data_IF_418594132324
#
_entry.id   IF_418594132324
#
_cell.length_a   1.000
_cell.length_b   1.000
_cell.length_c   1.000
_cell.angle_alpha   90.00
_cell.angle_beta   90.00
_cell.angle_gamma   90.00
#
_symmetry.space_group_name_H-M   'P 1'
#
loop_
_entity.id
_entity.type
_entity.pdbx_description
1 polymer ?
#
# COMPACT_ATOMS: atom_id res chain seq x y z
N UNK A 1 -3.38 -3.65 15.45
CA UNK A 1 -3.92 -2.52 16.93
C UNK A 1 -4.02 -3.22 17.76
N UNK A 2 -4.40 -3.01 18.73
CA UNK A 2 -5.02 -2.79 20.01
C UNK A 2 -6.09 -1.86 20.65
N UNK A 3 -7.31 -2.04 20.12
CA UNK A 3 -8.68 -1.24 20.90
C UNK A 3 -9.65 -1.68 21.84
N UNK A 4 -9.51 -0.63 22.82
CA UNK A 4 -10.63 -1.44 24.46
C UNK A 4 -9.82 -3.01 24.54
N UNK A 5 -8.87 -2.97 24.46
CA UNK A 5 -7.89 -4.09 25.05
C UNK A 5 -8.30 -5.37 23.85
N UNK A 6 -8.82 -5.26 22.89
CA UNK A 6 -9.16 -6.27 21.82
C UNK A 6 -8.15 -6.10 20.91
N UNK A 7 -7.59 -6.96 20.55
CA UNK A 7 -6.39 -7.22 19.30
C UNK A 7 -6.90 -7.55 17.70
N UNK A 8 -6.49 -6.46 17.10
CA UNK A 8 -6.66 -6.33 15.69
C UNK A 8 -6.01 -6.44 14.50
N UNK A 9 -5.88 -7.66 13.83
CA UNK A 9 -4.47 -7.78 13.00
C UNK A 9 -4.21 -6.59 12.28
N UNK A 10 -2.82 -6.24 11.91
CA UNK A 10 -2.80 -5.27 11.04
C UNK A 10 -1.93 -5.83 9.80
N UNK A 11 -1.89 -4.87 8.82
CA UNK A 11 -0.46 -5.37 7.18
C UNK A 11 -0.12 -3.77 7.15
N UNK A 12 1.08 -3.44 7.54
CA UNK A 12 2.18 -2.58 7.35
C UNK A 12 1.59 -1.89 5.95
N UNK A 13 1.70 -0.85 5.16
CA UNK A 13 1.39 -0.31 4.32
C UNK A 13 2.95 -0.21 4.24
N UNK A 14 3.24 -0.38 2.17
CA UNK A 14 4.44 -0.13 1.99
C UNK A 14 4.99 1.16 1.99
N UNK A 15 6.09 1.56 2.40
CA UNK A 15 6.75 3.05 3.07
C UNK A 15 5.81 3.89 4.45
N UNK A 16 5.05 3.03 4.92
CA UNK A 16 4.35 3.14 6.22
C UNK A 16 5.62 3.37 7.35
N UNK A 17 6.01 4.16 8.09
CA UNK A 17 6.64 4.66 9.00
C UNK A 17 6.19 3.50 10.25
N UNK A 18 7.33 3.07 11.17
CA UNK A 18 7.26 2.54 11.94
C UNK A 18 6.43 2.75 13.25
N UNK A 19 5.56 2.43 14.23
CA UNK A 19 4.78 2.41 15.25
C UNK A 19 5.35 1.81 16.02
N UNK A 20 5.43 2.09 17.57
CA UNK A 20 5.40 1.34 18.60
C UNK A 20 5.10 1.80 19.61
N UNK A 21 3.27 0.97 19.84
CA UNK A 21 2.73 1.29 20.96
C UNK A 21 2.19 2.28 21.02
N UNK A 22 1.77 3.11 19.55
CA UNK A 22 1.48 4.15 19.06
C UNK A 22 -0.12 4.86 19.89
N UNK A 23 -0.28 4.99 21.29
CA UNK A 23 -1.09 5.53 21.52
C UNK A 23 -2.11 6.22 20.66
N UNK A 24 -3.48 6.71 20.53
CA UNK A 24 -3.94 7.58 20.20
C UNK A 24 -5.73 7.34 20.39
N UNK A 25 -6.67 8.31 20.13
CA UNK A 25 -8.04 8.09 20.25
C UNK A 25 -8.40 7.83 18.53
N UNK A 26 -8.95 6.87 18.17
CA UNK A 26 -9.70 6.09 17.64
C UNK A 26 -9.98 7.46 16.36
N UNK A 27 -10.64 7.67 15.25
CA UNK A 27 -11.35 8.79 14.93
C UNK A 27 -12.05 7.63 13.78
N UNK A 28 -13.10 7.58 13.37
CA UNK A 28 -13.52 6.66 11.65
C UNK A 28 -13.61 8.24 11.14
N UNK A 29 -13.20 8.57 9.83
CA UNK A 29 -13.60 9.18 8.69
C UNK A 29 -14.90 9.20 8.02
N UNK A 30 -15.85 9.26 8.37
CA UNK A 30 -16.88 9.18 7.70
C UNK A 30 -17.11 9.89 6.55
N UNK A 31 -16.33 10.43 6.01
CA UNK A 31 -16.62 11.16 4.95
C UNK A 31 -15.71 10.33 3.54
N UNK A 32 -15.13 9.34 4.03
CA UNK A 32 -14.13 8.35 3.32
C UNK A 32 -14.77 7.96 1.85
N UNK A 33 -16.03 7.72 2.05
CA UNK A 33 -16.89 7.11 0.75
C UNK A 33 -17.35 8.32 0.43
N UNK A 34 -17.43 9.53 0.50
CA UNK A 34 -18.22 10.30 0.06
C UNK A 34 -17.31 11.20 -1.60
N UNK A 35 -18.53 11.59 -2.53
CA UNK A 35 -17.54 11.60 -3.54
C UNK A 35 -18.37 13.42 -3.82
N UNK A 36 -17.28 13.82 -4.24
CA UNK A 36 -18.21 15.61 -4.60
C UNK A 36 -17.68 16.42 -3.73
N UNK A 37 -17.01 16.26 -2.67
CA UNK A 37 -16.58 17.23 -1.57
C UNK A 37 -16.49 18.59 -1.90
N UNK A 38 -16.70 19.29 -1.43
CA UNK A 38 -16.82 21.19 -1.66
C UNK A 38 -14.91 21.33 -0.65
N UNK A 39 -14.10 22.52 -1.03
CA UNK A 39 -13.07 22.26 -0.54
C UNK A 39 -13.17 23.12 0.48
N UNK A 40 -14.33 23.32 1.52
CA UNK A 40 -14.12 23.76 2.73
C UNK A 40 -14.56 22.39 3.61
N UNK A 41 -15.31 21.56 3.10
CA UNK A 41 -15.52 19.67 3.38
C UNK A 41 -14.50 19.21 3.52
N UNK A 42 -13.70 19.29 2.31
CA UNK A 42 -12.42 18.90 2.38
C UNK A 42 -11.28 19.05 3.65
N UNK A 43 -11.05 20.60 3.97
CA UNK A 43 -10.15 21.04 4.73
C UNK A 43 -10.85 21.04 6.22
N UNK A 44 -12.15 20.57 6.22
CA UNK A 44 -13.13 20.57 8.16
C UNK A 44 -12.30 19.31 8.42
N UNK A 45 -12.59 18.32 6.74
CA UNK A 45 -12.55 16.78 6.88
C UNK A 45 -10.72 16.26 8.13
N UNK A 46 -9.86 16.73 7.02
CA UNK A 46 -8.59 16.81 7.28
C UNK A 46 -8.41 16.96 8.78
N UNK A 47 -8.76 18.83 8.97
CA UNK A 47 -8.67 19.47 10.49
C UNK A 47 -9.11 18.43 11.32
N UNK A 48 -10.49 17.47 11.20
CA UNK A 48 -10.72 16.87 12.19
C UNK A 48 -9.70 15.26 12.58
N UNK A 49 -8.52 15.41 11.80
CA UNK A 49 -7.66 14.47 12.12
C UNK A 49 -6.37 14.55 12.85
N UNK A 50 -5.98 15.90 13.52
CA UNK A 50 -5.42 16.39 14.26
C UNK A 50 -5.13 15.14 15.44
N UNK A 51 -3.80 14.90 15.84
CA UNK A 51 -4.28 13.97 16.88
C UNK A 51 -4.58 12.95 17.15
N UNK A 52 -5.21 12.28 15.84
CA UNK A 52 -5.98 11.09 15.87
C UNK A 52 -5.44 9.65 15.03
N UNK A 53 -6.08 8.67 15.36
CA UNK A 53 -5.69 7.40 14.72
C UNK A 53 -6.89 7.09 13.84
N UNK A 54 -6.46 7.44 12.77
CA UNK A 54 -7.89 7.89 11.55
C UNK A 54 -8.29 6.39 10.96
N UNK A 55 -9.64 5.79 11.04
CA UNK A 55 -9.69 4.71 10.40
C UNK A 55 -11.05 5.19 9.43
N UNK A 56 -10.09 4.16 8.35
CA UNK A 56 -11.42 5.18 7.01
C UNK A 56 -10.96 4.22 5.68
N UNK A 57 -11.49 4.29 4.48
CA UNK A 57 -11.66 3.59 3.38
C UNK A 57 -10.77 4.08 2.51
N UNK A 58 -10.14 5.36 2.82
CA UNK A 58 -9.26 5.92 2.08
C UNK A 58 -7.49 4.72 2.38
N UNK A 59 -7.16 4.47 0.77
CA UNK A 59 -6.00 3.40 0.92
C UNK A 59 -4.53 4.38 0.16
N UNK A 60 -5.55 5.32 -0.57
CA UNK A 60 -3.87 5.90 -1.40
C UNK A 60 -2.77 7.16 -0.79
N UNK A 61 -1.55 7.08 -1.36
CA UNK A 61 -0.77 7.72 -0.68
C UNK A 61 -0.87 8.81 -0.34
N UNK A 62 -2.04 9.79 -1.32
CA UNK A 62 -2.27 10.48 -1.27
C UNK A 62 -3.01 11.17 -0.40
N UNK A 63 -3.98 10.47 -0.03
CA UNK A 63 -5.15 10.58 1.45
C UNK A 63 -3.92 10.54 2.73
N UNK A 64 -2.67 9.44 2.59
CA UNK A 64 -2.27 9.12 4.05
C UNK A 64 -1.21 10.09 3.72
N UNK A 65 -0.90 11.25 2.72
CA UNK A 65 0.57 12.42 2.95
C UNK A 65 -0.73 13.45 3.49
N UNK A 66 -1.89 13.83 2.94
CA UNK A 66 -2.38 14.79 3.68
C UNK A 66 -3.15 14.69 5.11
N UNK A 67 -3.50 13.32 5.47
CA UNK A 67 -3.89 12.88 6.73
C UNK A 67 -2.35 13.61 7.69
N UNK A 68 -1.00 13.09 7.02
CA UNK A 68 0.28 13.66 7.69
C UNK A 68 0.31 15.19 8.29
N UNK A 69 0.34 15.48 6.90
CA UNK A 69 0.07 17.06 6.79
C UNK A 69 -1.09 18.09 7.66
N UNK A 70 -1.89 17.10 8.05
CA UNK A 70 -2.86 17.84 8.92
C UNK A 70 -3.01 17.46 10.05
N UNK A 71 -1.72 16.53 10.86
CA UNK A 71 -1.53 15.87 11.89
C UNK A 71 -1.92 14.50 12.22
N UNK A 72 -2.35 13.90 11.51
CA UNK A 72 -2.89 12.70 12.06
C UNK A 72 -2.00 11.89 12.63
N UNK A 73 -2.21 10.94 13.92
CA UNK A 73 -0.84 10.02 14.48
C UNK A 73 -0.73 9.12 13.71
N UNK A 74 -1.53 8.43 12.88
CA UNK A 74 -1.70 6.85 11.96
C UNK A 74 -2.50 6.56 11.15
N UNK A 75 -2.96 6.40 10.51
CA UNK A 75 -3.98 5.63 9.51
C UNK A 75 -4.29 4.87 9.12
N UNK A 76 -5.23 3.74 9.59
CA UNK A 76 -5.98 2.06 9.54
C UNK A 76 -6.88 1.98 8.36
N UNK A 77 -6.12 1.76 7.48
CA UNK A 77 -7.56 1.72 5.94
C UNK A 77 -8.05 0.69 6.08
N UNK A 78 -9.76 0.28 5.88
CA UNK A 78 -10.23 -1.08 6.05
C UNK A 78 -10.26 -1.23 4.33
N UNK A 79 -9.97 -2.95 4.52
CA UNK A 79 -9.61 -3.54 3.33
C UNK A 79 -11.25 -3.32 2.33
N UNK A 80 -11.25 -2.91 1.18
CA UNK A 80 -12.49 -3.17 0.70
C UNK A 80 -13.05 -4.70 0.23
N UNK A 81 -12.06 -5.05 0.45
CA UNK A 81 -12.53 -6.98 -0.24
C UNK A 81 -13.05 -7.49 0.85
N UNK A 82 -13.95 -8.35 0.89
CA UNK A 82 -14.49 -9.27 1.36
C UNK A 82 -13.71 -10.38 1.65
N UNK A 83 -13.89 -10.73 3.25
CA UNK A 83 -13.05 -12.49 3.84
C UNK A 83 -11.93 -11.92 5.23
N UNK A 84 -11.09 -12.76 5.11
CA UNK A 84 -10.63 -12.68 6.19
C UNK A 84 -8.61 -12.50 5.96
N UNK A 85 -8.81 -11.70 4.67
CA UNK A 85 -7.07 -10.90 4.56
C UNK A 85 -7.22 -9.86 4.70
N UNK A 86 -5.89 -9.28 4.70
CA UNK A 86 -6.39 -7.94 4.30
C UNK A 86 -4.66 -7.87 3.24
N UNK A 87 -5.44 -6.57 2.11
CA UNK A 87 -4.52 -6.48 1.07
C UNK A 87 -4.10 -5.74 1.50
N UNK A 88 -2.31 -5.76 0.81
CA UNK A 88 -1.64 -4.79 1.14
C UNK A 88 -1.59 -3.09 0.15
N UNK A 89 -1.29 -2.62 1.18
CA UNK A 89 -0.90 -1.30 -0.02
C UNK A 89 -0.28 -0.81 -0.08
N UNK A 90 0.43 0.66 -1.12
CA UNK A 90 1.23 0.97 -1.56
C UNK A 90 1.56 2.78 -1.11
N UNK A 91 1.74 3.60 -0.07
CA UNK A 91 1.56 4.70 0.20
C UNK A 91 2.57 5.72 -0.37
N UNK A 92 3.37 4.95 -0.91
CA UNK A 92 4.27 5.71 -1.90
C UNK A 92 4.30 5.81 -3.13
N UNK A 93 5.26 6.65 -3.56
CA UNK A 93 5.64 6.36 -5.06
C UNK A 93 5.43 5.05 -5.87
N UNK A 94 4.37 5.17 -6.49
CA UNK A 94 4.34 3.99 -7.41
C UNK A 94 5.32 3.73 -8.60
N UNK A 95 5.19 5.00 -9.22
CA UNK A 95 6.28 5.25 -10.23
C UNK A 95 7.66 5.85 -10.36
N UNK A 96 8.82 4.73 -10.59
CA UNK A 96 10.17 4.57 -10.24
C UNK A 96 10.61 4.47 -8.99
N UNK A 97 12.04 4.30 -8.80
CA UNK A 97 12.38 4.03 -7.37
C UNK A 97 13.00 5.85 -7.19
N UNK A 98 12.45 5.59 -5.91
CA UNK A 98 13.05 7.20 -4.89
C UNK A 98 14.34 7.18 -4.89
N UNK A 99 15.33 8.31 -5.58
CA UNK A 99 16.70 8.45 -5.52
C UNK A 99 16.79 8.04 -3.50
N UNK A 100 18.36 8.29 -3.34
CA UNK A 100 18.46 9.19 -2.10
C UNK A 100 18.07 10.70 -1.91
N UNK A 101 18.00 11.42 -3.08
CA UNK A 101 17.40 12.48 -2.43
C UNK A 101 15.87 13.03 -1.91
N UNK A 102 15.07 12.10 -2.48
CA UNK A 102 13.76 11.28 -2.64
C UNK A 102 13.08 10.87 -1.46
N UNK A 103 14.25 9.78 -0.68
CA UNK A 103 13.90 9.01 -0.19
C UNK A 103 13.54 9.91 1.71
N UNK A 104 14.44 10.57 1.58
CA UNK A 104 14.56 11.81 2.71
C UNK A 104 12.97 12.56 2.83
N UNK A 105 12.21 12.46 2.09
CA UNK A 105 10.99 13.36 1.97
C UNK A 105 9.50 11.80 1.78
N UNK A 106 10.18 10.79 1.96
CA UNK A 106 9.32 9.28 1.94
C UNK A 106 9.28 9.32 3.33
N UNK A 107 9.07 10.62 4.49
CA UNK A 107 8.80 9.67 5.93
C UNK A 107 7.40 10.06 5.71
N UNK A 108 6.88 9.03 5.94
CA UNK A 108 5.30 8.72 5.92
C UNK A 108 4.78 8.42 7.50
N UNK A 109 3.13 8.95 7.79
CA UNK A 109 2.89 8.49 8.84
C UNK A 109 2.43 7.08 9.53
N UNK A 110 2.68 6.05 10.48
CA UNK A 110 2.05 4.67 10.32
C UNK A 110 1.05 4.84 9.88
N UNK A 111 0.89 3.63 8.52
CA UNK A 111 -0.31 3.08 8.10
C UNK A 111 -0.36 1.59 7.71
N UNK A 112 -1.37 1.43 8.15
CA UNK A 112 -1.30 0.03 8.06
C UNK A 112 -3.20 -0.53 7.57
N UNK A 113 -3.17 -1.70 6.67
CA UNK A 113 -4.63 -2.33 6.36
C UNK A 113 -5.19 -3.07 7.85
N UNK A 114 -6.47 -3.18 7.93
CA UNK A 114 -7.62 -3.45 8.76
C UNK A 114 -8.83 -4.52 7.99
N UNK A 115 -8.66 -6.14 8.60
CA UNK A 115 -9.71 -6.62 7.58
C UNK A 115 -11.17 -5.56 7.61
N UNK A 116 -12.02 -5.61 6.83
CA UNK A 116 -13.06 -5.68 6.77
C UNK A 116 -14.16 -5.56 7.32
N UNK A 117 -14.48 -6.58 7.79
CA UNK A 117 -15.02 -7.26 9.27
C UNK A 117 -14.82 -6.19 10.51
N UNK A 118 -13.31 -6.29 11.01
CA UNK A 118 -13.09 -5.96 12.04
C UNK A 118 -12.94 -4.10 12.03
N UNK A 119 -12.69 -3.42 11.00
CA UNK A 119 -13.14 -2.33 10.30
C UNK A 119 -14.54 -1.91 10.81
N UNK A 120 -15.79 -2.63 10.35
CA UNK A 120 -16.93 -2.28 10.52
C UNK A 120 -17.36 -2.63 11.58
N UNK A 121 -16.75 -3.62 12.71
CA UNK A 121 -16.95 -3.37 13.74
C UNK A 121 -16.35 -2.67 14.70
N UNK A 122 -15.12 -2.20 14.31
CA UNK A 122 -14.61 -0.72 15.12
C UNK A 122 -15.36 0.41 15.06
N UNK A 123 -16.43 1.10 13.42
CA UNK A 123 -17.12 2.01 12.97
C UNK A 123 -18.69 1.60 14.30
N UNK A 124 -19.47 0.31 14.32
CA UNK A 124 -20.30 -0.15 15.19
C UNK A 124 -20.06 0.57 16.46
N UNK A 125 -19.04 0.18 16.98
CA UNK A 125 -18.65 0.13 18.41
C UNK A 125 -18.36 1.69 18.44
N UNK A 126 -17.69 2.57 17.74
CA UNK A 126 -17.53 4.18 17.73
C UNK A 126 -18.92 4.91 17.61
N UNK A 127 -19.82 4.02 17.81
CA UNK A 127 -21.16 4.82 17.73
C UNK A 127 -21.93 4.97 19.22
N UNK A 128 -21.57 4.18 20.11
CA UNK A 128 -21.03 4.41 21.52
C UNK A 128 -20.95 4.94 22.28
N UNK A 129 -19.31 5.50 21.43
CA UNK A 129 -18.57 6.59 22.15
C UNK A 129 -17.25 6.84 21.52
N UNK A 130 -16.14 7.30 21.72
CA UNK A 130 -14.38 7.54 21.49
C UNK A 130 -14.17 6.28 22.10
N UNK A 131 -13.37 5.79 21.66
CA UNK A 131 -12.37 5.07 21.48
C UNK A 131 -10.78 5.13 21.58
N UNK A 132 -10.10 4.81 22.88
CA UNK A 132 -8.56 5.00 22.72
C UNK A 132 -8.27 3.70 21.55
N UNK A 133 -6.78 3.85 21.04
CA UNK A 133 -6.49 2.53 20.36
C UNK A 133 -4.28 2.94 20.25
N UNK A 134 -3.93 2.20 20.73
CA UNK A 134 -2.57 1.33 20.15
C UNK A 134 -2.38 0.52 18.66
N UNK A 135 -1.53 1.42 18.62
CA UNK A 135 -1.12 0.78 17.16
C UNK A 135 0.33 0.61 17.32
N UNK A 136 0.75 -0.70 16.74
CA UNK A 136 2.11 -1.56 16.76
C UNK A 136 2.56 -1.83 15.20
N UNK A 137 3.46 -0.95 14.55
CA UNK A 137 3.30 -1.37 13.00
C UNK A 137 5.40 -1.82 13.01
N UNK A 138 5.89 -2.93 12.93
CA UNK A 138 7.33 -3.82 12.43
C UNK A 138 7.06 -3.00 11.20
N UNK A 139 8.19 -1.93 10.63
CA UNK A 139 8.52 -1.69 8.87
C UNK A 139 10.44 -2.12 8.93
N UNK A 140 10.62 -2.05 8.18
CA UNK A 140 11.83 -1.64 7.55
C UNK A 140 12.22 -1.02 6.17
N UNK A 141 12.16 0.21 6.30
CA UNK A 141 12.45 0.66 4.71
C UNK A 141 14.11 0.72 4.05
N UNK A 142 14.75 0.17 3.10
CA UNK A 142 15.58 0.27 3.14
C UNK A 142 16.10 0.05 1.82
N UNK A 143 17.63 0.55 1.11
CA UNK A 143 17.96 0.07 -0.06
C UNK A 143 18.35 -1.06 -0.10
N UNK A 144 18.04 -2.12 -0.93
CA UNK A 144 18.69 -3.73 -1.09
C UNK A 144 18.75 -3.90 -2.63
N UNK A 145 19.66 -4.78 -2.59
CA UNK A 145 19.92 -5.66 -3.75
C UNK A 145 19.03 -6.46 -3.94
N UNK A 146 18.71 -6.06 -5.64
CA UNK A 146 17.16 -7.32 -6.08
C UNK A 146 18.32 -7.78 -6.97
N UNK A 147 17.71 -8.79 -7.74
CA UNK A 147 17.97 -9.62 -8.87
C UNK A 147 17.17 -9.12 -9.96
N UNK A 148 17.68 -9.01 -11.20
CA UNK A 148 17.14 -8.89 -12.41
C UNK A 148 17.43 -9.86 -13.65
N UNK A 149 16.32 -10.75 -13.54
CA UNK A 149 16.88 -11.70 -14.54
C UNK A 149 16.45 -11.40 -16.55
N UNK A 150 17.84 -11.10 -16.94
CA UNK A 150 17.01 -10.69 -18.49
C UNK A 150 18.02 -11.96 -19.42
N UNK A 151 17.20 -12.07 -20.42
CA UNK A 151 17.53 -13.08 -21.51
C UNK A 151 17.53 -11.95 -22.95
N UNK A 152 18.70 -12.08 -23.67
CA UNK A 152 19.26 -11.54 -24.70
C UNK A 152 19.14 -12.74 -25.89
N UNK A 153 18.08 -12.41 -27.03
CA UNK A 153 17.88 -12.72 -28.07
C UNK A 153 18.79 -12.27 -29.21
N UNK A 154 19.84 -12.84 -29.52
CA UNK A 154 20.22 -11.61 -30.81
C UNK A 154 19.25 -11.65 -32.51
N UNK A 155 19.28 -10.71 -32.74
CA UNK A 155 18.64 -10.49 -34.29
C UNK A 155 20.02 -9.79 -34.72
N UNK A 156 19.29 -10.03 -36.54
CA UNK A 156 20.01 -8.98 -37.22
C UNK A 156 20.19 -8.12 -37.63
N UNK A 157 19.41 -6.73 -36.23
CA UNK A 157 20.18 -5.61 -36.28
C UNK A 157 20.19 -5.08 -34.89
N UNK A 158 20.69 -4.08 -34.79
CA UNK A 158 20.89 -3.42 -33.35
C UNK A 158 20.06 -2.83 -33.19
N UNK A 159 18.57 -2.95 -33.48
CA UNK A 159 17.61 -2.58 -33.34
C UNK A 159 17.03 -3.73 -32.07
N UNK A 160 16.15 -3.10 -31.30
CA UNK A 160 15.69 -4.43 -30.21
C UNK A 160 13.63 -4.06 -29.96
N UNK A 161 13.63 -5.21 -29.47
CA UNK A 161 12.14 -5.29 -29.14
C UNK A 161 12.64 -5.57 -27.28
N UNK A 162 12.29 -4.66 -26.36
CA UNK A 162 12.07 -4.80 -24.92
C UNK A 162 10.36 -5.56 -24.43
N UNK A 163 10.83 -6.84 -24.17
CA UNK A 163 9.43 -7.56 -23.43
C UNK A 163 9.67 -7.24 -21.91
N UNK A 164 9.08 -7.15 -20.57
CA UNK A 164 9.51 -6.70 -19.62
C UNK A 164 7.75 -7.10 -18.42
N UNK A 165 8.28 -7.51 -17.33
CA UNK A 165 7.13 -8.20 -16.16
C UNK A 165 8.19 -8.08 -14.79
N UNK A 166 7.46 -7.73 -13.81
CA UNK A 166 7.71 -7.38 -12.73
C UNK A 166 7.65 -9.26 -12.14
N UNK A 167 8.64 -9.53 -11.19
CA UNK A 167 8.69 -11.09 -10.62
C UNK A 167 7.77 -10.60 -9.12
N UNK A 168 8.31 -9.62 -8.48
CA UNK A 168 7.94 -9.39 -7.31
C UNK A 168 6.28 -9.21 -7.51
N UNK A 169 5.38 -9.98 -5.99
CA UNK A 169 4.23 -10.42 -5.83
C UNK A 169 3.48 -9.88 -4.18
N UNK A 170 1.88 -9.76 -4.15
CA UNK A 170 1.36 -9.77 -3.36
C UNK A 170 1.01 -11.38 -2.92
N UNK A 171 1.14 -12.08 -1.79
CA UNK A 171 0.89 -13.06 -1.31
C UNK A 171 1.53 -13.88 -2.28
N UNK A 172 0.53 -14.48 -2.92
CA UNK A 172 0.92 -16.23 -4.10
C UNK A 172 1.01 -15.87 -4.94
N UNK A 173 1.15 -14.62 -5.66
CA UNK A 173 1.39 -13.67 -6.69
C UNK A 173 0.60 -14.19 -8.13
N UNK A 174 -0.16 -15.52 -7.93
CA UNK A 174 -1.02 -15.94 -9.27
C UNK A 174 -0.88 -15.04 -10.04
N UNK A 175 -1.69 -14.52 -10.31
CA UNK A 175 -1.95 -12.88 -11.45
C UNK A 175 -1.23 -11.84 -11.72
N UNK A 176 -0.57 -11.68 -10.36
CA UNK A 176 0.58 -10.62 -10.23
C UNK A 176 1.40 -10.82 -9.75
N UNK A 177 2.62 -11.43 -10.12
CA UNK A 177 2.81 -10.95 -11.72
C UNK A 177 2.78 -12.49 -12.01
N UNK A 178 3.09 -13.62 -11.57
CA UNK A 178 3.41 -15.14 -12.04
C UNK A 178 3.04 -15.75 -12.94
N UNK A 179 1.58 -15.11 -13.25
CA UNK A 179 1.52 -15.90 -14.89
C UNK A 179 2.11 -15.11 -15.96
N UNK A 180 2.16 -13.26 -15.58
CA UNK A 180 3.31 -12.63 -16.55
C UNK A 180 4.51 -13.28 -16.88
N UNK A 181 4.95 -14.05 -15.94
CA UNK A 181 6.68 -14.21 -15.51
C UNK A 181 6.06 -15.51 -16.38
N UNK A 182 5.44 -16.61 -15.98
CA UNK A 182 5.72 -17.90 -17.31
C UNK A 182 5.67 -17.63 -18.64
N UNK A 183 4.72 -16.74 -18.99
CA UNK A 183 4.75 -16.40 -20.14
C UNK A 183 5.63 -15.58 -20.66
N UNK A 184 6.25 -15.16 -20.38
CA UNK A 184 7.61 -14.12 -20.48
C UNK A 184 9.33 -15.32 -20.48
N UNK A 185 9.26 -16.22 -19.82
CA UNK A 185 9.48 -17.58 -20.23
C UNK A 185 9.56 -18.46 -21.49
N UNK A 186 8.35 -18.77 -21.15
CA UNK A 186 7.80 -19.33 -22.61
C UNK A 186 8.00 -18.94 -23.77
N UNK A 187 7.59 -17.29 -23.77
CA UNK A 187 8.15 -16.56 -24.93
C UNK A 187 9.62 -16.64 -25.33
N UNK A 188 10.43 -16.47 -24.61
CA UNK A 188 11.74 -16.42 -24.76
C UNK A 188 12.07 -17.88 -25.14
N UNK A 189 11.41 -19.08 -24.56
CA UNK A 189 11.55 -20.20 -25.29
C UNK A 189 11.52 -20.71 -26.77
N UNK A 190 10.15 -20.26 -27.05
CA UNK A 190 9.90 -19.93 -28.53
C UNK A 190 10.64 -19.52 -29.24
N UNK A 191 11.13 -17.95 -29.00
CA UNK A 191 11.34 -17.17 -29.77
C UNK A 191 13.31 -17.77 -29.88
N UNK A 192 13.73 -18.46 -28.62
CA UNK A 192 15.24 -19.39 -29.12
C UNK A 192 15.42 -20.24 -29.83
N UNK A 193 13.99 -21.15 -29.63
CA UNK A 193 13.68 -22.38 -31.09
C UNK A 193 13.90 -22.01 -32.45
N UNK A 194 13.32 -20.97 -32.26
CA UNK A 194 12.67 -20.40 -33.83
C UNK A 194 13.70 -18.99 -34.34
N UNK A 195 14.93 -18.93 -33.43
CA UNK A 195 15.92 -18.15 -33.74
C UNK A 195 16.91 -17.68 -35.28
N UNK A 196 16.91 -18.84 -35.44
CA UNK A 196 17.49 -18.65 -37.33
C UNK A 196 16.34 -17.77 -38.52
N UNK A 197 15.11 -17.92 -37.76
CA UNK A 197 13.99 -16.94 -38.89
C UNK A 197 13.81 -15.92 -38.18
N UNK A 198 14.22 -15.47 -36.85
CA UNK A 198 14.23 -13.99 -36.87
C UNK A 198 15.22 -13.16 -37.23
N UNK A 199 14.46 -11.70 -37.80
CA UNK A 199 15.18 -11.13 -39.13
C UNK A 199 15.33 -9.42 -38.39
#
# INVERSE_FOLDING_TARGET
AKVDGVEYPLVGDVYSAEADSLQGTLYYDSLSEEKGLTKNQEKDRFESFRDKIVLTWESKGVFVRRAMEAGAKAVLHICATKGDYIHHSNIGTIWGTPDFDEAAYMKFLPSAGIRRADGEALIEKMAAGEMDAEVTIEMETKIRRSSMVAVDIKGKSDSFVLVSGHYDSWYEGITDNAVSDAILLEYARVLYAHWSELK
#
